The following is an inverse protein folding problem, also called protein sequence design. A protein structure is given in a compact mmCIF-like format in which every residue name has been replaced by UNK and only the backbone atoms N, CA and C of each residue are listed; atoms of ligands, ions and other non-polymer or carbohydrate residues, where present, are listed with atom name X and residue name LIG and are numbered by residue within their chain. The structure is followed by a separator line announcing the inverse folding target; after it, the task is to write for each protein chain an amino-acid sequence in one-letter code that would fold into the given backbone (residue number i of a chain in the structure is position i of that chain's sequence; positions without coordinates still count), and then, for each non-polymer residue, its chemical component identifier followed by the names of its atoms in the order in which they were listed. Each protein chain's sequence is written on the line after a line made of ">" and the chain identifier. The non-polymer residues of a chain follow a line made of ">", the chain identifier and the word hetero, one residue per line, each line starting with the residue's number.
data_IF_520703920862
#
_entry.id   IF_520703920862
#
_cell.length_a   1.000
_cell.length_b   1.000
_cell.length_c   1.000
_cell.angle_alpha   90.00
_cell.angle_beta   90.00
_cell.angle_gamma   90.00
#
_symmetry.space_group_name_H-M   'P 1'
#
loop_
_entity.id
_entity.type
_entity.pdbx_description
1 polymer ?
#
# COMPACT_ATOMS: atom_id res chain seq x y z
N UNK A 1 -13.72 -23.87 20.26
CA UNK A 1 -12.68 -24.22 20.06
C UNK A 1 -12.48 -22.69 19.98
N UNK A 2 -12.03 -21.72 19.88
CA UNK A 2 -11.72 -19.85 19.89
C UNK A 2 -11.06 -20.66 18.68
N UNK A 3 -11.30 -20.01 17.43
CA UNK A 3 -10.14 -19.27 16.06
C UNK A 3 -9.26 -17.99 16.47
N UNK A 4 -8.02 -18.43 16.74
CA UNK A 4 -7.35 -16.62 17.06
C UNK A 4 -7.65 -15.79 16.10
N UNK A 5 -8.64 -14.81 16.34
CA UNK A 5 -8.36 -13.75 15.52
C UNK A 5 -6.88 -13.50 15.01
N UNK A 6 -6.82 -13.39 13.74
CA UNK A 6 -5.42 -13.15 13.25
C UNK A 6 -5.76 -11.32 13.69
N UNK A 7 -4.20 -10.83 14.89
CA UNK A 7 -4.64 -9.32 14.90
C UNK A 7 -3.73 -8.69 13.76
N UNK A 8 -5.09 -8.18 12.98
CA UNK A 8 -5.28 -7.28 12.21
C UNK A 8 -3.96 -6.05 12.43
N UNK A 9 -2.93 -6.26 11.41
CA UNK A 9 -1.86 -5.50 11.41
C UNK A 9 -2.56 -3.69 11.26
N UNK A 10 -3.07 -3.07 12.45
CA UNK A 10 -3.65 -1.82 12.40
C UNK A 10 -2.21 -1.23 11.75
N UNK A 11 -2.45 -0.24 10.68
CA UNK A 11 -1.34 -0.13 9.66
C UNK A 11 -1.83 1.53 9.82
N UNK A 12 -1.30 2.18 10.67
CA UNK A 12 -1.12 4.22 10.91
C UNK A 12 -1.72 4.33 9.52
N UNK A 13 -2.63 5.61 9.28
CA UNK A 13 -3.65 5.82 7.70
C UNK A 13 -2.63 6.46 7.00
N UNK A 14 -1.45 6.73 7.64
CA UNK A 14 0.00 7.69 7.09
C UNK A 14 1.27 6.58 6.90
N UNK A 15 1.55 5.96 5.96
CA UNK A 15 3.10 4.78 5.68
C UNK A 15 4.41 5.98 5.68
N UNK A 16 5.52 4.96 6.15
CA UNK A 16 6.58 5.90 5.38
C UNK A 16 6.96 5.07 4.05
N UNK A 17 7.83 5.64 3.15
CA UNK A 17 7.75 5.14 1.91
C UNK A 17 8.56 3.85 2.90
N UNK A 18 9.21 3.29 3.52
CA UNK A 18 10.09 1.57 3.80
C UNK A 18 8.49 0.92 4.61
N UNK A 19 7.75 1.27 4.81
CA UNK A 19 6.73 0.75 5.44
C UNK A 19 5.81 0.65 4.03
N UNK A 20 5.13 1.45 3.32
CA UNK A 20 4.66 1.27 2.13
C UNK A 20 5.31 -0.08 1.07
N UNK A 21 7.01 -0.03 1.26
CA UNK A 21 7.67 -0.83 0.75
C UNK A 21 7.20 -2.97 1.41
N UNK A 22 7.48 -2.49 2.86
CA UNK A 22 6.65 -3.34 3.23
C UNK A 22 5.38 -4.44 2.83
N UNK A 23 4.54 -3.00 2.64
CA UNK A 23 2.87 -3.71 2.47
C UNK A 23 2.70 -4.60 1.08
N UNK A 24 3.75 -3.63 -0.09
CA UNK A 24 3.55 -4.40 -0.80
C UNK A 24 5.04 -6.34 -1.29
N UNK A 25 5.94 -6.23 0.00
CA UNK A 25 6.73 -6.88 -0.11
C UNK A 25 7.87 -6.67 -0.92
N UNK A 26 8.30 -5.22 -1.73
CA UNK A 26 9.12 -4.83 -2.60
C UNK A 26 10.29 -3.92 -1.98
N UNK A 27 10.91 -3.53 -2.23
CA UNK A 27 11.45 -2.76 -2.26
C UNK A 27 11.17 -1.28 -2.44
N UNK A 28 11.96 -0.12 -1.67
CA UNK A 28 11.60 1.30 -1.89
C UNK A 28 11.82 1.28 -3.43
N UNK A 29 13.10 0.88 -3.49
CA UNK A 29 13.56 1.75 -5.35
C UNK A 29 12.11 1.44 -6.32
N UNK A 30 11.46 0.09 -6.07
CA UNK A 30 9.72 0.01 -6.64
C UNK A 30 9.28 0.49 -6.74
N UNK A 31 8.89 0.94 -5.12
CA UNK A 31 7.70 1.82 -5.02
C UNK A 31 7.92 3.11 -5.77
N UNK A 32 9.25 3.75 -5.28
CA UNK A 32 9.66 5.00 -6.09
C UNK A 32 9.32 5.14 -8.11
N UNK A 33 9.75 3.77 -8.75
CA UNK A 33 9.51 3.61 -9.91
C UNK A 33 8.04 3.91 -9.79
N UNK A 34 7.44 2.88 -9.31
CA UNK A 34 5.94 2.56 -9.84
C UNK A 34 5.13 4.56 -9.39
N UNK A 35 5.48 5.08 -8.72
CA UNK A 35 5.20 6.36 -8.38
C UNK A 35 5.19 6.96 -9.58
N UNK A 36 6.94 6.83 -9.87
CA UNK A 36 7.21 7.76 -11.23
C UNK A 36 6.49 7.39 -12.45
N UNK A 37 6.31 5.78 -12.93
CA UNK A 37 5.43 5.70 -14.04
C UNK A 37 4.28 5.27 -14.13
N UNK A 38 3.35 5.50 -13.22
CA UNK A 38 1.97 5.47 -12.42
C UNK A 38 1.67 4.54 -12.19
N UNK A 39 2.15 3.41 -12.12
CA UNK A 39 1.72 2.10 -11.82
C UNK A 39 1.03 2.34 -10.24
N UNK A 40 1.33 3.28 -9.55
CA UNK A 40 0.59 3.08 -8.37
C UNK A 40 -0.27 4.70 -8.37
N UNK A 41 -1.06 4.68 -8.12
CA UNK A 41 -2.06 6.06 -7.67
C UNK A 41 -1.38 6.84 -7.38
N UNK A 42 -1.42 8.24 -7.83
CA UNK A 42 -0.71 9.59 -7.80
C UNK A 42 -1.15 9.95 -6.10
N UNK A 43 -2.57 10.18 -6.04
CA UNK A 43 -2.84 10.45 -4.97
C UNK A 43 -2.68 9.26 -3.53
N UNK A 44 -2.07 8.01 -3.50
CA UNK A 44 -1.15 7.48 -2.73
C UNK A 44 -0.41 8.19 -2.01
N UNK A 45 0.18 8.82 -2.82
CA UNK A 45 1.69 10.25 -1.87
C UNK A 45 1.28 11.48 -1.33
N UNK A 46 1.01 11.75 -0.63
CA UNK A 46 1.07 13.10 0.45
C UNK A 46 2.15 13.26 0.65
N UNK A 47 2.93 14.49 1.16
CA UNK A 47 3.95 15.92 1.13
C UNK A 47 3.48 16.21 2.75
N UNK A 48 4.00 15.15 3.87
CA UNK A 48 3.57 16.41 4.93
C UNK A 48 4.95 16.86 5.83
N UNK A 49 5.24 18.08 5.90
CA UNK A 49 6.59 18.52 6.70
C UNK A 49 7.74 18.38 5.95
N UNK A 50 7.49 18.49 4.18
CA UNK A 50 8.72 18.06 3.86
C UNK A 50 8.95 16.43 3.53
N UNK A 51 8.38 15.83 3.96
CA UNK A 51 8.33 14.24 4.15
C UNK A 51 7.56 13.53 3.18
N UNK A 52 7.83 12.77 2.64
CA UNK A 52 6.77 11.66 1.85
C UNK A 52 5.95 10.92 2.81
N UNK A 53 4.94 11.22 2.22
CA UNK A 53 3.76 9.56 3.17
C UNK A 53 3.29 8.87 2.50
N UNK A 54 2.66 7.74 2.42
CA UNK A 54 1.43 7.18 1.75
C UNK A 54 0.00 6.81 2.02
N UNK A 55 -1.03 7.17 1.62
CA UNK A 55 -2.20 6.75 2.25
C UNK A 55 -2.27 5.18 2.33
N UNK A 56 -2.46 4.40 3.80
CA UNK A 56 -2.90 3.14 3.52
C UNK A 56 -4.23 2.89 2.73
N UNK A 57 -5.13 3.55 3.08
CA UNK A 57 -6.73 3.16 2.57
C UNK A 57 -6.14 2.89 0.89
N UNK A 58 -5.74 3.74 0.35
CA UNK A 58 -5.31 4.07 -1.04
C UNK A 58 -4.63 3.03 -1.63
N UNK A 59 -3.14 2.61 -1.07
CA UNK A 59 -2.42 1.64 -1.57
C UNK A 59 -3.16 -0.08 -1.08
N UNK A 60 -4.17 -0.19 -0.06
CA UNK A 60 -4.81 -0.87 0.10
C UNK A 60 -6.26 -1.23 -0.88
N UNK A 61 -6.80 -0.24 -1.74
CA UNK A 61 -8.26 -0.40 -2.63
C UNK A 61 -6.95 -0.45 -3.74
N UNK A 62 -5.82 -0.27 -4.41
CA UNK A 62 -4.94 -0.52 -4.86
C UNK A 62 -4.78 -2.19 -5.44
N UNK A 63 -4.31 -2.77 -4.12
CA UNK A 63 -3.77 -4.39 -3.93
C UNK A 63 -5.04 -5.00 -4.02
N UNK A 64 -6.64 -4.55 -3.49
CA UNK A 64 -7.88 -5.34 -3.72
C UNK A 64 -8.16 -5.01 -5.01
N UNK A 65 -7.82 -4.08 -5.83
CA UNK A 65 -8.45 -4.10 -6.84
C UNK A 65 -7.45 -4.83 -8.22
N UNK A 66 -6.65 -5.00 -8.12
CA UNK A 66 -5.78 -6.27 -8.69
C UNK A 66 -5.95 -7.65 -8.23
N UNK A 67 -6.68 -7.74 -7.19
CA UNK A 67 -6.48 -9.23 -6.72
C UNK A 67 -8.35 -9.49 -7.00
N UNK A 68 -8.99 -8.63 -7.73
CA UNK A 68 -10.22 -8.93 -7.92
C UNK A 68 -10.45 -9.26 -9.66
N UNK A 69 -9.50 -9.15 -10.15
CA UNK A 69 -9.20 -10.02 -11.60
C UNK A 69 -8.88 -11.47 -12.04
N UNK A 70 -9.51 -12.31 -10.97
CA UNK A 70 -8.99 -14.09 -10.96
C UNK A 70 -10.02 -14.67 -11.48
N UNK A 71 -11.45 -14.31 -11.09
CA UNK A 71 -12.12 -15.10 -10.86
C UNK A 71 -14.07 -15.05 -11.94
N UNK A 72 -13.16 -14.70 -13.25
CA UNK A 72 -14.50 -14.45 -14.01
C UNK A 72 -14.04 -15.32 -15.59
N UNK A 73 -13.75 -16.73 -15.12
CA UNK A 73 -14.00 -17.53 -16.69
C UNK A 73 -14.66 -18.86 -16.45
#
# INVERSE_FOLDING_TARGET
>A
MAASTPKQREYPPLLTPDQAAELYAVTRRTIDRWMADGTLPADARISVGGSTRYRTAVLMDHINAQGCASDAS
#
